data_IF_218839465110
#
_entry.id   IF_218839465110
#
_cell.length_a   1.000
_cell.length_b   1.000
_cell.length_c   1.000
_cell.angle_alpha   90.00
_cell.angle_beta   90.00
_cell.angle_gamma   90.00
#
_symmetry.space_group_name_H-M   'P 1'
#
loop_
_entity.id
_entity.type
_entity.pdbx_description
1 polymer ?
#
# COMPACT_ATOMS: atom_id res chain seq x y z
N UNK A 1 -15.46 19.38 -22.19
CA UNK A 1 -14.95 18.23 -21.87
C UNK A 1 -13.24 18.65 -20.72
N UNK A 2 -13.32 18.11 -19.44
CA UNK A 2 -11.99 18.71 -18.30
C UNK A 2 -11.35 17.56 -18.42
N UNK A 3 -9.68 17.99 -19.07
CA UNK A 3 -8.47 17.60 -19.62
C UNK A 3 -8.44 17.16 -18.21
N UNK A 4 -8.44 15.56 -17.97
CA UNK A 4 -7.73 14.78 -17.00
C UNK A 4 -6.55 14.90 -17.37
N UNK A 5 -5.82 15.56 -15.82
CA UNK A 5 -4.60 15.34 -15.72
C UNK A 5 -4.12 14.51 -15.07
N UNK A 6 -2.87 14.04 -16.30
CA UNK A 6 -1.73 12.93 -15.64
C UNK A 6 -2.07 12.17 -14.01
N UNK A 7 -1.61 13.48 -13.55
CA UNK A 7 -1.89 12.63 -11.97
C UNK A 7 -3.02 11.97 -11.20
N UNK A 8 -4.10 12.36 -11.86
CA UNK A 8 -5.49 12.43 -11.34
C UNK A 8 -5.94 10.85 -12.02
N UNK A 9 -5.25 10.26 -13.04
CA UNK A 9 -4.58 8.81 -13.25
C UNK A 9 -4.33 8.16 -12.94
N UNK A 10 -3.41 8.45 -12.32
CA UNK A 10 -1.91 7.68 -11.45
C UNK A 10 -2.70 7.32 -10.21
N UNK A 11 -3.39 8.39 -9.81
CA UNK A 11 -4.42 8.06 -8.44
C UNK A 11 -5.47 7.26 -8.56
N UNK A 12 -6.17 7.49 -9.90
CA UNK A 12 -7.24 6.50 -9.46
C UNK A 12 -7.32 4.98 -9.69
N UNK A 13 -5.93 5.11 -10.96
CA UNK A 13 -5.63 3.53 -10.96
C UNK A 13 -4.65 2.91 -10.18
N UNK A 14 -3.87 3.52 -8.73
CA UNK A 14 -3.52 3.14 -7.50
C UNK A 14 -4.70 2.91 -6.64
N UNK A 15 -6.13 4.06 -6.68
CA UNK A 15 -7.15 3.03 -6.07
C UNK A 15 -7.67 2.22 -6.45
N UNK A 16 -8.00 1.84 -7.45
CA UNK A 16 -8.87 1.27 -7.91
C UNK A 16 -7.79 -0.13 -7.67
N UNK A 17 -6.68 -0.02 -8.14
CA UNK A 17 -5.95 -1.89 -7.73
C UNK A 17 -5.84 -1.85 -6.40
N UNK A 18 -5.97 -0.89 -5.16
CA UNK A 18 -6.20 -1.25 -3.88
C UNK A 18 -7.13 -1.86 -4.15
N UNK A 19 -8.39 -1.49 -4.02
CA UNK A 19 -9.96 -1.90 -4.36
C UNK A 19 -10.38 -2.86 -4.75
N UNK A 20 -9.53 -3.31 -5.75
CA UNK A 20 -9.60 -4.87 -6.73
C UNK A 20 -9.00 -5.53 -5.47
N UNK A 21 -7.72 -5.35 -5.27
CA UNK A 21 -6.91 -6.02 -3.89
C UNK A 21 -8.09 -6.80 -2.84
N UNK A 22 -8.51 -5.61 -2.59
CA UNK A 22 -9.15 -5.54 -1.27
C UNK A 22 -10.68 -6.53 -1.21
N UNK A 23 -11.09 -6.11 -2.48
CA UNK A 23 -12.43 -7.39 -2.55
C UNK A 23 -12.30 -8.47 -2.64
N UNK A 24 -10.86 -8.94 -3.78
CA UNK A 24 -10.36 -10.32 -3.77
C UNK A 24 -9.83 -10.96 -2.70
N UNK A 25 -9.31 -10.25 -1.54
CA UNK A 25 -9.13 -10.75 -0.19
C UNK A 25 -10.08 -10.99 0.46
N UNK A 26 -10.86 -9.66 0.99
CA UNK A 26 -12.45 -10.36 1.29
C UNK A 26 -13.17 -11.06 0.54
N UNK A 27 -13.27 -11.44 -0.36
CA UNK A 27 -14.20 -12.43 -1.51
C UNK A 27 -13.18 -14.28 -0.97
N UNK A 28 -12.05 -14.15 -1.03
CA UNK A 28 -11.17 -15.18 -0.95
C UNK A 28 -11.75 -16.25 0.00
N UNK A 29 -11.09 -15.09 1.33
CA UNK A 29 -11.78 -15.63 2.60
C UNK A 29 -11.94 -15.51 3.45
N UNK A 30 -13.37 -15.08 3.27
CA UNK A 30 -14.48 -14.85 3.83
C UNK A 30 -14.80 -16.59 4.48
N UNK A 31 -14.55 -16.98 4.04
CA UNK A 31 -15.21 -18.62 4.92
C UNK A 31 -14.16 -19.41 5.16
N UNK A 32 -12.65 -19.01 5.47
CA UNK A 32 -11.77 -19.56 5.97
C UNK A 32 -11.72 -19.74 8.13
N UNK A 33 -11.89 -20.44 8.36
CA UNK A 33 -11.55 -20.87 9.52
C UNK A 33 -10.33 -21.15 9.82
N UNK A 34 -9.80 -19.65 10.34
CA UNK A 34 -8.17 -20.27 10.93
C UNK A 34 -8.32 -20.76 12.15
N UNK A 35 -7.21 -21.75 12.14
CA UNK A 35 -6.44 -22.51 12.95
C UNK A 35 -6.83 -21.46 14.70
N UNK A 36 -7.13 -22.35 16.02
CA UNK A 36 -6.69 -21.53 16.84
C UNK A 36 -5.05 -21.73 17.41
N UNK A 37 -4.93 -20.34 17.26
CA UNK A 37 -3.14 -20.41 17.81
C UNK A 37 -2.48 -19.82 16.06
N UNK A 38 -2.57 -19.88 14.97
CA UNK A 38 -2.06 -18.64 13.73
C UNK A 38 -2.75 -17.62 13.76
N UNK A 39 -3.57 -16.82 14.58
CA UNK A 39 -4.43 -15.95 14.32
C UNK A 39 -3.48 -14.42 14.95
N UNK A 40 -2.12 -14.95 16.11
CA UNK A 40 -1.03 -14.12 16.71
C UNK A 40 -0.52 -13.57 15.24
N UNK A 41 0.23 -15.04 14.69
CA UNK A 41 1.17 -15.10 13.76
C UNK A 41 0.51 -13.96 12.26
N UNK A 42 -0.41 -14.14 12.49
CA UNK A 42 -1.41 -13.39 11.25
C UNK A 42 -1.28 -11.93 11.37
N UNK A 43 -1.43 -11.68 12.42
CA UNK A 43 -1.86 -10.22 12.33
C UNK A 43 0.10 -9.49 12.23
N UNK A 44 1.05 -10.54 13.23
CA UNK A 44 2.00 -10.21 13.29
C UNK A 44 3.03 -10.06 12.06
N UNK A 45 2.28 -10.87 10.89
CA UNK A 45 2.63 -10.95 9.49
C UNK A 45 1.99 -10.25 9.05
N UNK A 46 0.69 -9.71 8.96
CA UNK A 46 0.09 -8.34 8.39
C UNK A 46 0.88 -6.84 9.10
N UNK A 47 1.54 -7.09 9.74
CA UNK A 47 2.30 -5.56 10.78
C UNK A 47 3.34 -6.05 10.46
N UNK A 48 4.41 -7.46 9.79
CA UNK A 48 5.66 -6.86 9.34
C UNK A 48 5.41 -6.16 7.95
N UNK A 49 4.66 -6.66 7.30
CA UNK A 49 4.71 -6.16 5.89
C UNK A 49 4.83 -4.78 5.59
N UNK A 50 5.13 -3.96 6.30
CA UNK A 50 5.38 -2.58 6.11
C UNK A 50 6.61 -2.32 5.08
N UNK A 51 7.54 -3.34 5.01
CA UNK A 51 8.40 -3.37 4.05
C UNK A 51 8.47 -3.81 2.53
N UNK A 52 7.00 -3.22 2.09
CA UNK A 52 6.62 -3.33 0.69
C UNK A 52 6.84 -1.52 0.43
N UNK A 53 6.07 -0.70 1.48
CA UNK A 53 6.45 0.86 0.95
C UNK A 53 7.97 0.79 0.79
N UNK A 54 9.04 0.28 1.39
CA UNK A 54 10.38 0.58 0.92
C UNK A 54 10.88 -0.52 -0.41
N UNK A 55 10.29 -1.23 -0.90
CA UNK A 55 10.58 -2.00 -1.85
C UNK A 55 9.69 -0.78 -2.90
N UNK A 56 8.31 -0.07 -2.51
CA UNK A 56 7.64 0.55 -4.02
C UNK A 56 8.43 1.64 -4.13
N UNK A 57 9.45 1.85 -3.44
CA UNK A 57 10.57 2.96 -2.96
C UNK A 57 11.68 3.00 -3.82
N UNK A 58 12.08 1.61 -3.56
CA UNK A 58 13.29 1.74 -4.19
C UNK A 58 13.54 1.06 -5.98
N UNK A 59 12.22 0.12 -5.84
CA UNK A 59 11.11 0.06 -7.73
C UNK A 59 11.03 1.49 -8.35
N UNK A 60 10.52 2.65 -7.51
CA UNK A 60 10.18 3.65 -8.50
C UNK A 60 11.28 4.20 -9.42
N UNK A 61 12.41 3.92 -8.96
CA UNK A 61 13.71 4.21 -9.81
C UNK A 61 13.84 3.76 -10.96
N UNK A 62 13.44 2.22 -11.05
CA UNK A 62 13.34 1.32 -11.82
C UNK A 62 12.20 0.99 -13.21
N UNK A 63 12.72 0.84 -14.56
CA UNK A 63 11.86 0.43 -14.97
C UNK A 63 10.32 -0.53 -14.72
N UNK A 64 11.10 -1.56 -14.08
CA UNK A 64 10.16 -2.91 -13.77
C UNK A 64 9.21 -2.14 -12.33
N UNK A 65 9.79 -1.11 -12.07
CA UNK A 65 8.71 -0.25 -10.74
C UNK A 65 7.53 -0.21 -11.21
N UNK A 66 7.21 0.08 -12.30
CA UNK A 66 5.68 0.07 -13.13
C UNK A 66 4.92 -1.32 -12.53
N UNK A 67 5.31 -2.20 -13.03
CA UNK A 67 4.68 -3.48 -12.39
C UNK A 67 4.91 -4.08 -11.27
N UNK A 68 6.26 -4.27 -10.38
CA UNK A 68 6.37 -4.34 -9.17
C UNK A 68 4.96 -3.46 -8.51
N UNK A 69 5.32 -2.26 -8.31
CA UNK A 69 4.45 -1.61 -7.60
C UNK A 69 2.92 -1.82 -7.67
N UNK A 70 2.56 -2.06 -9.15
CA UNK A 70 1.04 -1.98 -8.96
C UNK A 70 0.91 -3.80 -8.42
N UNK A 71 1.72 -4.57 -8.78
CA UNK A 71 1.44 -6.17 -7.44
C UNK A 71 1.28 -5.85 -6.55
N UNK A 72 2.37 -5.22 -5.48
CA UNK A 72 2.66 -4.80 -4.51
C UNK A 72 1.31 -3.88 -4.03
N UNK A 73 0.70 -2.88 -4.39
CA UNK A 73 -0.56 -2.63 -4.26
C UNK A 73 -1.51 -3.36 -4.10
N UNK A 74 -1.99 -4.03 -5.26
CA UNK A 74 -3.01 -5.12 -5.27
C UNK A 74 -2.55 -6.12 -3.96
N UNK A 75 -1.32 -6.60 -3.77
CA UNK A 75 -1.48 -7.24 -2.75
C UNK A 75 -1.31 -6.84 -1.59
N UNK A 76 -1.21 -6.02 -1.34
CA UNK A 76 -1.56 -5.21 0.61
C UNK A 76 -2.67 -5.19 0.09
N UNK A 77 -3.76 -4.44 -0.88
CA UNK A 77 -4.86 -4.47 -0.35
C UNK A 77 -5.97 -5.57 -0.33
N UNK A 78 -5.27 -6.83 -0.77
CA UNK A 78 -5.61 -8.06 -0.72
C UNK A 78 -5.35 -8.64 0.76
N UNK A 79 -4.17 -8.18 1.33
CA UNK A 79 -3.97 -8.80 2.86
C UNK A 79 -4.90 -8.12 3.28
N UNK A 80 -5.34 -6.73 3.13
CA UNK A 80 -6.05 -5.75 4.36
C UNK A 80 -7.79 -6.19 4.10
N UNK A 81 -8.09 -6.52 2.61
CA UNK A 81 -9.20 -7.32 2.68
C UNK A 81 -9.24 -8.54 3.38
N UNK A 82 -8.45 -9.50 3.51
CA UNK A 82 -8.34 -10.76 4.08
C UNK A 82 -8.56 -10.68 5.32
N UNK A 83 -7.80 -9.84 6.12
CA UNK A 83 -8.20 -9.32 7.15
C UNK A 83 -9.36 -8.55 7.86
N UNK A 84 -9.78 -8.24 7.06
CA UNK A 84 -11.13 -7.31 7.50
C UNK A 84 -12.15 -8.75 7.54
N UNK A 85 -11.87 -9.41 6.43
CA UNK A 85 -13.09 -10.77 6.05
C UNK A 85 -13.05 -11.50 7.59
N UNK A 86 -11.75 -11.95 8.06
CA UNK A 86 -11.78 -12.42 9.30
C UNK A 86 -11.68 -11.94 10.57
N UNK A 87 -11.72 -10.58 10.58
CA UNK A 87 -12.05 -10.00 11.53
C UNK A 87 -13.59 -9.39 12.31
N UNK A 88 -14.49 -9.70 10.86
CA UNK A 88 -15.35 -9.24 11.05
C UNK A 88 -16.54 -10.23 11.52
N UNK A 89 -16.26 -11.41 11.80
CA UNK A 89 -16.97 -11.86 12.37
C UNK A 89 -16.79 -12.57 13.75
N UNK A 90 -15.69 -11.99 14.43
CA UNK A 90 -15.26 -12.52 15.22
C UNK A 90 -14.47 -11.29 16.33
N UNK A 91 -14.12 -10.04 16.19
CA UNK A 91 -13.65 -8.58 17.01
C UNK A 91 -13.84 -7.01 16.63
N UNK A 92 -15.20 -7.12 16.58
CA UNK A 92 -15.04 -5.98 15.79
C UNK A 92 -14.71 -4.67 16.10
N UNK A 93 -13.93 -4.85 17.77
CA UNK A 93 -13.57 -3.69 17.93
C UNK A 93 -12.20 -3.60 17.53
N UNK A 94 -11.54 -4.49 17.53
CA UNK A 94 -10.05 -4.72 16.92
C UNK A 94 -10.03 -4.43 15.17
N UNK A 95 -10.94 -4.82 14.86
CA UNK A 95 -11.44 -4.24 13.25
C UNK A 95 -11.47 -2.90 13.19
N UNK A 96 -12.26 -1.98 13.91
CA UNK A 96 -12.59 -0.98 13.98
C UNK A 96 -11.62 -0.52 14.07
N UNK A 97 -10.11 -0.39 15.53
CA UNK A 97 -8.94 0.04 15.64
C UNK A 97 -7.77 -0.08 14.45
N UNK A 98 -8.27 -1.28 13.79
CA UNK A 98 -7.37 -1.21 12.45
C UNK A 98 -7.61 -0.77 11.17
N UNK A 99 -8.95 -0.15 11.12
CA UNK A 99 -9.72 0.55 10.14
C UNK A 99 -9.04 2.01 10.32
N UNK A 100 -9.34 2.55 11.18
CA UNK A 100 -8.69 3.27 11.95
C UNK A 100 -7.09 4.19 11.48
N UNK A 101 -6.27 3.16 11.96
CA UNK A 101 -5.03 2.68 11.88
C UNK A 101 -4.70 3.00 10.06
N UNK A 102 -4.81 2.32 9.32
CA UNK A 102 -5.15 1.92 8.07
C UNK A 102 -5.24 3.23 7.61
N UNK A 103 -6.74 4.07 7.77
CA UNK A 103 -6.91 5.39 7.09
C UNK A 103 -6.27 6.50 8.03
N UNK A 104 -6.01 6.64 8.82
CA UNK A 104 -5.26 7.92 9.58
C UNK A 104 -3.92 7.77 9.09
N UNK A 105 -3.47 6.96 9.62
CA UNK A 105 -1.51 6.56 9.07
C UNK A 105 -0.99 6.22 8.24
N UNK A 106 -1.85 5.07 7.63
CA UNK A 106 -1.23 3.84 6.62
C UNK A 106 -1.34 4.21 4.95
N UNK A 107 -2.35 4.72 4.76
CA UNK A 107 -2.74 5.04 3.68
C UNK A 107 -2.57 6.45 3.26
N UNK A 108 -2.56 7.42 3.84
CA UNK A 108 -1.87 8.78 3.72
C UNK A 108 -0.42 8.60 3.78
N UNK A 109 0.61 7.60 4.22
CA UNK A 109 2.09 7.21 3.56
C UNK A 109 1.85 6.60 2.17
N UNK A 110 1.00 5.68 2.01
CA UNK A 110 1.24 4.13 0.83
C UNK A 110 1.13 5.22 -0.02
N UNK A 111 -0.53 6.11 -0.45
CA UNK A 111 -1.21 6.29 -1.61
C UNK A 111 0.10 7.01 -2.36
N UNK A 112 0.72 8.46 -1.30
CA UNK A 112 1.26 9.39 -2.20
C UNK A 112 2.91 8.74 -3.00
N UNK A 113 3.33 7.70 -1.79
CA UNK A 113 4.72 6.79 -2.40
C UNK A 113 4.27 5.78 -3.58
N UNK A 114 3.29 5.56 -3.63
CA UNK A 114 3.19 4.33 -4.63
C UNK A 114 2.51 5.43 -5.74
N UNK A 115 1.87 6.67 -5.87
CA UNK A 115 1.83 7.03 -6.71
C UNK A 115 2.80 8.18 -7.35
N UNK A 116 3.65 8.20 -6.09
CA UNK A 116 4.83 9.32 -6.98
C UNK A 116 6.11 8.10 -7.92
N UNK A 117 6.24 6.65 -7.04
CA UNK A 117 6.81 5.33 -7.39
C UNK A 117 6.22 5.15 -9.41
N UNK A 118 5.14 4.92 -9.30
CA UNK A 118 4.38 4.41 -10.39
C UNK A 118 4.52 6.32 -11.44
N UNK A 119 4.38 6.95 -11.05
CA UNK A 119 4.73 8.51 -11.84
C UNK A 119 6.13 8.46 -12.20
N UNK A 120 7.10 7.65 -11.53
CA UNK A 120 8.42 8.01 -11.86
C UNK A 120 8.90 7.20 -12.76
N UNK A 121 8.25 5.59 -12.20
CA UNK A 121 8.87 4.33 -13.59
C UNK A 121 7.77 4.78 -14.75
N UNK A 122 6.66 5.21 -14.93
CA UNK A 122 5.72 5.61 -16.06
C UNK A 122 6.93 6.59 -17.03
N UNK A 123 7.49 7.37 -16.29
CA UNK A 123 8.04 8.47 -16.85
C UNK A 123 9.06 8.01 -17.51
N UNK A 124 10.36 7.20 -16.73
CA UNK A 124 11.19 6.29 -17.07
C UNK A 124 10.82 4.94 -18.48
N UNK A 125 10.30 5.25 -18.22
CA UNK A 125 9.48 4.16 -19.00
C UNK A 125 9.17 5.22 -20.72
N UNK A 126 8.79 5.73 -20.29
CA UNK A 126 8.19 6.77 -21.37
C UNK A 126 9.73 7.63 -21.85
N UNK A 127 10.78 7.64 -21.04
CA UNK A 127 11.81 8.20 -21.81
C UNK A 127 13.31 7.78 -21.93
N UNK A 128 13.21 6.28 -21.72
CA UNK A 128 13.57 5.54 -23.28
C UNK A 128 13.00 6.09 -24.09
N UNK A 129 12.20 7.16 -24.68
CA UNK A 129 11.76 6.96 -26.07
C UNK A 129 12.07 8.78 -25.85
N UNK A 130 12.21 9.76 -24.97
CA UNK A 130 12.46 11.06 -24.46
C UNK A 130 12.97 11.73 -23.23
N UNK A 131 14.68 11.88 -23.61
CA UNK A 131 14.86 12.99 -22.43
C UNK A 131 14.18 13.70 -21.48
N UNK A 132 14.07 13.41 -20.12
CA UNK A 132 13.43 14.27 -19.28
C UNK A 132 14.00 14.51 -17.94
N UNK A 133 13.87 15.49 -17.76
CA UNK A 133 14.26 15.98 -16.26
C UNK A 133 13.60 15.52 -15.21
N UNK A 134 14.19 15.20 -13.71
CA UNK A 134 13.58 14.42 -12.75
C UNK A 134 13.72 15.73 -11.45
N UNK A 135 13.05 15.73 -10.72
CA UNK A 135 12.76 16.81 -9.16
C UNK A 135 12.71 15.37 -8.38
N UNK A 136 14.20 14.95 -8.27
CA UNK A 136 14.42 13.91 -7.45
C UNK A 136 14.49 14.45 -5.91
N UNK A 137 15.23 15.78 -5.16
CA UNK A 137 14.69 16.23 -4.46
C UNK A 137 13.28 16.79 -3.84
N UNK A 138 12.55 16.62 -4.64
CA UNK A 138 11.12 16.50 -4.24
C UNK A 138 10.40 15.27 -3.60
N UNK A 139 11.05 14.05 -4.57
CA UNK A 139 10.67 12.74 -4.33
C UNK A 139 11.36 11.90 -3.14
N UNK A 140 12.57 12.83 -2.70
CA UNK A 140 13.68 11.83 -1.49
C UNK A 140 12.63 12.75 -0.17
N UNK A 141 12.47 13.94 -0.31
CA UNK A 141 11.49 14.69 0.85
C UNK A 141 10.09 13.97 1.30
N UNK A 142 9.29 13.40 0.48
CA UNK A 142 8.23 12.45 0.37
C UNK A 142 8.70 11.06 1.09
N UNK A 143 9.44 10.64 1.21
CA UNK A 143 9.72 9.39 0.83
C UNK A 143 10.26 9.22 2.31
N UNK A 144 11.37 10.12 3.01
CA UNK A 144 11.60 10.24 4.15
C UNK A 144 10.01 10.83 4.96
N UNK A 145 9.20 11.37 4.99
CA UNK A 145 7.79 11.25 5.22
C UNK A 145 7.43 10.28 5.57
N UNK A 146 6.94 9.47 4.75
CA UNK A 146 6.17 8.26 4.96
C UNK A 146 7.38 7.74 5.18
N UNK A 147 8.57 7.34 5.41
CA UNK A 147 9.43 6.51 6.38
C UNK A 147 9.04 7.07 7.44
N UNK A 148 8.79 8.30 8.16
CA UNK A 148 8.49 8.37 9.71
C UNK A 148 7.51 7.73 9.68
N UNK A 149 6.07 7.67 9.16
CA UNK A 149 5.11 7.83 9.49
C UNK A 149 5.01 6.10 9.58
N UNK A 150 5.07 5.70 8.62
CA UNK A 150 5.58 3.76 8.85
C UNK A 150 6.43 3.29 10.06
N UNK A 151 7.10 4.31 10.36
CA UNK A 151 8.27 4.22 12.35
C UNK A 151 7.04 4.39 12.92
N UNK A 152 6.50 5.31 12.80
CA UNK A 152 5.62 5.61 13.81
C UNK A 152 4.65 4.45 14.11
N UNK A 153 3.90 4.09 12.84
CA UNK A 153 3.07 3.00 12.78
C UNK A 153 3.34 1.87 13.56
N UNK A 154 4.86 1.62 12.98
CA UNK A 154 5.27 0.03 13.45
C UNK A 154 5.45 -0.03 14.92
N UNK A 155 5.63 0.77 15.49
CA UNK A 155 6.16 1.23 17.06
C UNK A 155 4.60 1.14 17.61
N UNK A 156 3.59 1.42 16.92
CA UNK A 156 2.02 1.98 17.56
C UNK A 156 1.69 0.52 17.76
N UNK A 157 1.70 -0.43 16.62
CA UNK A 157 1.61 -1.89 16.59
C UNK A 157 2.25 -2.88 17.58
N UNK A 158 3.83 -2.68 17.83
CA UNK A 158 4.33 -4.03 18.53
C UNK A 158 4.14 -3.51 19.91
N UNK A 159 3.30 -2.15 20.39
CA UNK A 159 3.08 -2.09 21.71
C UNK A 159 1.87 -2.37 22.31
N UNK A 160 0.96 -2.81 20.90
CA UNK A 160 -0.31 -2.81 21.08
C UNK A 160 -1.03 -4.33 20.75
N UNK A 161 -0.30 -5.13 19.89
CA UNK A 161 -0.52 -6.41 19.65
C UNK A 161 0.12 -7.33 20.80
#
# INVERSE_FOLDING_TARGET
>A
MKRNRPGNRILAYTVVLYLVGLAFGMVLLRNQQLPPGSRRNFLEVFAANYWHIFLIWLLGFSLTGLLFTSVLIFFRGFLFGALMALLISFNLQRLFFLLLLEIALFLPAFFPVSCFSLALSMRSFLSLFSYQNFNLKFYLNIMIIATIFIVIYSIIIVIRV
#
